data_IF_342247336443
#
_entry.id   IF_342247336443
#
_cell.length_a   1.000
_cell.length_b   1.000
_cell.length_c   1.000
_cell.angle_alpha   90.00
_cell.angle_beta   90.00
_cell.angle_gamma   90.00
#
_symmetry.space_group_name_H-M   'P 1'
#
loop_
_entity.id
_entity.type
_entity.pdbx_description
1 polymer ?
#
# COMPACT_ATOMS: atom_id res chain seq x y z
N UNK A 1 -19.20 56.00 -75.50
CA UNK A 1 -19.01 56.10 -73.75
C UNK A 1 -19.72 55.94 -72.95
N UNK A 2 -19.50 54.43 -72.48
CA UNK A 2 -19.92 53.94 -70.80
C UNK A 2 -19.40 55.12 -69.97
N UNK A 3 -20.18 54.99 -69.02
CA UNK A 3 -19.80 55.70 -67.55
C UNK A 3 -20.26 54.56 -66.48
N UNK A 4 -19.07 54.30 -65.67
CA UNK A 4 -18.51 53.45 -64.72
C UNK A 4 -18.96 52.76 -64.14
N UNK A 5 -18.72 51.43 -64.19
CA UNK A 5 -18.78 50.42 -63.61
C UNK A 5 -17.98 50.21 -62.45
N UNK A 6 -18.40 50.84 -60.79
CA UNK A 6 -17.37 51.19 -59.74
C UNK A 6 -18.31 50.97 -58.17
N UNK A 7 -19.08 49.54 -57.87
CA UNK A 7 -19.40 49.53 -57.33
C UNK A 7 -19.42 47.59 -56.86
N UNK A 8 -18.60 46.88 -57.43
CA UNK A 8 -18.75 45.89 -57.51
C UNK A 8 -17.43 45.00 -56.32
N UNK A 9 -16.11 45.91 -56.60
CA UNK A 9 -14.81 45.19 -56.04
C UNK A 9 -15.23 45.65 -54.45
N UNK A 10 -15.60 46.66 -53.86
CA UNK A 10 -15.44 46.72 -52.29
C UNK A 10 -16.19 45.86 -51.38
N UNK A 11 -17.69 45.17 -51.99
CA UNK A 11 -18.14 44.45 -51.30
C UNK A 11 -17.63 42.70 -50.58
N UNK A 12 -17.19 42.32 -52.06
CA UNK A 12 -16.06 40.73 -52.00
C UNK A 12 -14.93 41.38 -51.17
N UNK A 13 -13.98 42.32 -50.85
CA UNK A 13 -12.73 41.95 -50.28
C UNK A 13 -13.28 42.56 -48.83
N UNK A 14 -14.44 43.20 -48.42
CA UNK A 14 -14.77 43.37 -47.15
C UNK A 14 -15.48 42.36 -46.61
N UNK A 15 -15.58 41.52 -47.38
CA UNK A 15 -16.47 40.09 -46.78
C UNK A 15 -15.16 39.06 -46.71
N UNK A 16 -14.13 39.00 -47.82
CA UNK A 16 -12.74 39.01 -47.55
C UNK A 16 -12.32 39.14 -46.16
N UNK A 17 -11.75 40.16 -46.38
CA UNK A 17 -11.05 40.48 -44.72
C UNK A 17 -12.03 40.40 -43.93
N UNK A 18 -13.39 39.89 -43.37
CA UNK A 18 -14.08 39.61 -42.28
C UNK A 18 -13.64 38.17 -41.97
N UNK A 19 -13.60 36.89 -43.18
CA UNK A 19 -13.19 35.46 -43.35
C UNK A 19 -11.99 35.70 -42.53
N UNK A 20 -10.77 36.48 -42.93
CA UNK A 20 -9.78 36.06 -42.91
C UNK A 20 -9.12 36.42 -41.40
N UNK A 21 -10.35 37.74 -41.37
CA UNK A 21 -9.87 38.01 -39.68
C UNK A 21 -10.22 36.75 -38.22
N UNK A 22 -11.37 36.11 -39.07
CA UNK A 22 -11.66 34.78 -38.28
C UNK A 22 -11.05 33.68 -38.74
N UNK A 23 -10.08 33.67 -39.46
CA UNK A 23 -8.74 32.83 -39.93
C UNK A 23 -7.60 32.91 -39.26
N UNK A 24 -7.21 33.84 -39.06
CA UNK A 24 -6.02 34.38 -38.02
C UNK A 24 -5.97 34.38 -36.72
N UNK A 25 -6.85 33.70 -35.90
CA UNK A 25 -6.72 32.89 -34.99
C UNK A 25 -6.18 31.69 -34.70
N UNK A 26 -5.64 31.19 -35.87
CA UNK A 26 -4.92 29.77 -36.45
C UNK A 26 -3.52 30.11 -36.36
N UNK A 27 -3.08 31.07 -36.43
CA UNK A 27 -1.38 30.73 -35.62
C UNK A 27 -1.38 29.83 -34.59
N UNK A 28 -0.76 28.91 -34.87
CA UNK A 28 -0.24 27.94 -34.02
C UNK A 28 1.07 28.40 -33.34
N UNK A 29 1.06 29.30 -32.08
CA UNK A 29 2.07 29.13 -31.22
C UNK A 29 2.24 27.62 -30.54
N UNK A 30 3.60 27.37 -31.29
CA UNK A 30 4.21 26.28 -30.52
C UNK A 30 3.41 25.97 -28.85
N UNK A 31 2.67 24.82 -28.99
CA UNK A 31 2.02 24.71 -27.86
C UNK A 31 2.95 23.52 -27.50
N UNK A 32 4.04 24.10 -26.71
CA UNK A 32 4.67 23.40 -25.52
C UNK A 32 3.43 23.48 -24.75
N UNK A 33 2.44 22.72 -24.56
CA UNK A 33 2.05 21.82 -23.70
C UNK A 33 3.19 20.65 -23.43
N UNK A 34 4.21 21.16 -22.61
CA UNK A 34 4.33 19.54 -21.77
C UNK A 34 3.28 18.96 -21.89
N UNK A 35 4.10 17.87 -22.70
CA UNK A 35 3.74 16.83 -22.20
C UNK A 35 3.80 16.84 -20.89
N UNK A 36 3.09 16.90 -19.23
CA UNK A 36 2.68 16.04 -18.91
C UNK A 36 2.50 15.03 -19.16
N UNK A 37 3.31 14.24 -19.34
CA UNK A 37 3.16 12.83 -19.44
C UNK A 37 2.51 12.99 -17.85
N UNK A 38 1.07 12.29 -17.95
CA UNK A 38 0.62 11.58 -16.99
C UNK A 38 1.43 10.42 -16.94
N UNK A 39 2.29 10.84 -15.81
CA UNK A 39 3.00 9.34 -15.36
C UNK A 39 2.26 8.22 -15.20
N UNK A 40 1.50 7.77 -16.30
CA UNK A 40 0.88 6.50 -15.56
C UNK A 40 2.31 5.61 -15.32
N UNK A 41 2.68 4.75 -13.83
CA UNK A 41 3.48 4.33 -14.17
C UNK A 41 3.49 3.23 -15.62
N UNK A 42 5.22 2.80 -15.57
CA UNK A 42 5.79 2.25 -16.68
C UNK A 42 6.37 1.04 -16.79
N UNK A 43 5.46 -0.27 -17.54
CA UNK A 43 6.12 -1.50 -18.03
C UNK A 43 8.01 -1.55 -18.03
N UNK A 44 9.04 -2.31 -17.31
CA UNK A 44 10.09 -2.26 -17.58
C UNK A 44 9.94 -3.57 -18.11
N UNK A 45 11.13 -4.30 -19.18
CA UNK A 45 11.74 -5.54 -19.37
C UNK A 45 13.16 -6.00 -18.89
N UNK A 46 13.47 -6.29 -17.99
CA UNK A 46 14.93 -6.76 -17.90
C UNK A 46 15.23 -8.46 -17.82
N UNK A 47 15.92 -8.39 -19.09
CA UNK A 47 16.19 -10.30 -19.64
C UNK A 47 14.64 -10.72 -20.07
N UNK A 48 14.02 -12.01 -19.36
CA UNK A 48 12.87 -12.20 -19.30
C UNK A 48 12.03 -11.74 -18.40
N UNK A 49 11.96 -10.94 -17.08
CA UNK A 49 11.20 -10.91 -16.34
C UNK A 49 10.77 -9.12 -16.45
N UNK A 50 9.53 -9.25 -16.35
CA UNK A 50 8.98 -7.90 -16.16
C UNK A 50 8.75 -7.27 -14.74
N UNK A 51 9.03 -5.80 -14.68
CA UNK A 51 8.49 -4.65 -13.98
C UNK A 51 7.76 -3.85 -13.80
N UNK A 52 7.36 -3.16 -13.12
CA UNK A 52 6.47 -2.11 -13.38
C UNK A 52 7.15 -0.74 -12.17
N UNK A 53 7.50 0.35 -12.42
CA UNK A 53 7.74 1.20 -12.06
C UNK A 53 6.52 2.40 -11.52
N UNK A 54 6.30 2.79 -10.65
CA UNK A 54 4.96 3.67 -10.23
C UNK A 54 5.56 4.68 -10.55
N UNK A 55 4.60 6.15 -10.51
CA UNK A 55 4.84 7.46 -10.85
C UNK A 55 5.97 8.50 -9.89
N UNK A 56 6.18 8.05 -8.54
CA UNK A 56 7.29 8.12 -8.12
C UNK A 56 8.19 7.54 -8.32
N UNK A 57 8.60 7.00 -9.23
CA UNK A 57 10.19 5.94 -9.87
C UNK A 57 10.31 4.87 -8.70
N UNK A 58 9.23 4.17 -7.96
CA UNK A 58 9.61 3.29 -7.06
C UNK A 58 8.80 2.08 -8.18
N UNK A 59 9.53 0.56 -7.75
CA UNK A 59 9.06 -0.39 -8.04
C UNK A 59 8.19 -1.00 -7.55
N UNK A 60 6.65 -1.52 -7.62
CA UNK A 60 5.59 -1.90 -7.78
C UNK A 60 5.95 -3.91 -6.95
N UNK A 61 5.26 -3.78 -5.96
CA UNK A 61 5.54 -5.27 -5.65
C UNK A 61 4.58 -5.25 -5.10
N UNK A 62 3.78 -6.90 -4.96
CA UNK A 62 3.31 -7.55 -3.84
C UNK A 62 1.56 -7.06 -4.29
N UNK A 63 1.32 -6.50 -5.54
CA UNK A 63 0.12 -5.73 -5.68
C UNK A 63 -0.19 -6.10 -7.31
N UNK A 64 -1.26 -5.43 -7.86
CA UNK A 64 -1.79 -5.80 -9.35
C UNK A 64 -1.70 -4.04 -9.87
N UNK A 65 -1.07 -4.88 -11.05
CA UNK A 65 -1.06 -3.62 -12.27
C UNK A 65 -2.18 -3.68 -13.20
N UNK A 66 -3.17 -3.54 -13.44
CA UNK A 66 -3.94 -3.73 -14.66
C UNK A 66 -4.34 -5.51 -14.07
N UNK A 67 -4.11 -6.39 -14.84
CA UNK A 67 -4.73 -7.58 -14.88
C UNK A 67 -2.97 -8.37 -14.93
N UNK A 68 -2.53 -7.55 -13.75
CA UNK A 68 -0.81 -8.53 -13.55
C UNK A 68 -0.87 -8.24 -12.53
N UNK A 69 0.07 -9.19 -11.68
CA UNK A 69 0.75 -9.14 -10.39
C UNK A 69 2.04 -9.28 -10.25
N UNK A 70 2.69 -7.73 -9.39
CA UNK A 70 3.75 -8.01 -8.98
C UNK A 70 4.39 -8.49 -7.99
N UNK A 71 5.31 -9.82 -7.97
CA UNK A 71 5.76 -10.75 -6.69
C UNK A 71 6.43 -9.29 -5.61
N UNK A 72 6.98 -10.50 -4.34
CA UNK A 72 7.44 -9.54 -3.38
C UNK A 72 9.28 -8.61 -4.29
N UNK A 73 9.50 -9.38 -5.15
CA UNK A 73 10.82 -8.75 -5.35
C UNK A 73 10.41 -8.21 -6.85
N UNK A 74 9.21 -7.70 -7.09
CA UNK A 74 8.68 -7.17 -8.01
C UNK A 74 8.69 -7.15 -8.95
N UNK A 75 8.91 -8.70 -9.74
CA UNK A 75 8.54 -9.18 -10.61
C UNK A 75 7.43 -9.59 -10.90
N UNK A 76 7.29 -9.47 -12.37
CA UNK A 76 5.90 -9.86 -12.80
C UNK A 76 5.52 -11.48 -12.82
N UNK A 77 4.36 -12.30 -12.16
CA UNK A 77 4.31 -13.76 -11.93
C UNK A 77 3.43 -13.95 -13.26
N UNK A 78 4.01 -14.98 -13.51
CA UNK A 78 3.46 -15.88 -15.05
C UNK A 78 3.23 -17.28 -14.32
N UNK A 79 2.05 -17.72 -14.99
CA UNK A 79 1.81 -19.28 -14.62
C UNK A 79 1.90 -19.84 -13.54
N UNK A 80 1.13 -19.12 -12.52
CA UNK A 80 1.07 -19.42 -11.31
C UNK A 80 -0.01 -18.89 -10.13
N UNK A 81 -0.57 -19.27 -8.97
CA UNK A 81 -1.08 -18.65 -8.17
C UNK A 81 -0.27 -17.21 -7.76
N UNK A 82 -1.14 -16.06 -7.60
CA UNK A 82 -0.76 -14.84 -6.85
C UNK A 82 -0.92 -15.28 -5.45
N UNK A 83 -0.68 -14.70 -4.52
CA UNK A 83 -1.16 -14.59 -2.84
C UNK A 83 -2.03 -14.42 -2.86
N UNK A 84 -3.36 -13.56 -3.26
CA UNK A 84 -4.15 -13.42 -3.22
C UNK A 84 -5.50 -14.59 -4.18
N UNK A 85 -4.96 -15.36 -4.68
CA UNK A 85 -5.53 -16.87 -5.07
C UNK A 85 -6.19 -16.79 -6.25
N UNK A 86 -5.73 -15.92 -7.44
CA UNK A 86 -5.91 -15.63 -8.80
C UNK A 86 -5.07 -16.26 -9.53
N UNK A 87 -5.23 -16.57 -10.74
CA UNK A 87 -4.19 -17.82 -11.39
C UNK A 87 -3.61 -16.76 -12.77
N UNK A 88 -2.41 -16.27 -12.37
CA UNK A 88 -2.24 -15.35 -13.85
C UNK A 88 -1.59 -17.11 -14.93
N UNK A 89 -1.76 -16.60 -16.41
CA UNK A 89 -1.77 -17.20 -17.36
C UNK A 89 0.27 -17.08 -17.92
N UNK A 90 0.37 -17.49 -18.45
CA UNK A 90 1.65 -18.03 -18.99
C UNK A 90 2.12 -16.43 -19.25
N UNK A 91 1.52 -15.69 -20.23
CA UNK A 91 1.70 -14.06 -20.43
C UNK A 91 1.62 -13.59 -18.87
N UNK A 92 1.34 -13.47 -17.98
CA UNK A 92 0.92 -12.93 -16.91
C UNK A 92 -0.17 -12.70 -16.62
N UNK A 93 -0.85 -12.38 -17.66
CA UNK A 93 -2.70 -11.77 -17.02
C UNK A 93 -3.24 -13.12 -16.29
N UNK A 94 -4.02 -12.25 -15.16
CA UNK A 94 -5.07 -13.14 -14.78
C UNK A 94 -6.30 -14.03 -15.71
N UNK A 95 -6.70 -14.98 -15.05
CA UNK A 95 -7.09 -15.82 -15.78
C UNK A 95 -9.08 -15.60 -15.98
N UNK A 96 -9.16 -14.62 -15.35
CA UNK A 96 -10.82 -13.77 -14.96
C UNK A 96 -11.59 -15.18 -14.22
N UNK A 97 -10.67 -15.84 -13.72
CA UNK A 97 -11.63 -16.82 -12.64
C UNK A 97 -11.50 -16.48 -11.36
N UNK A 98 -12.64 -16.37 -10.15
CA UNK A 98 -12.95 -15.79 -8.78
C UNK A 98 -11.15 -16.80 -8.65
N UNK A 99 -10.39 -16.03 -7.16
CA UNK A 99 -9.49 -16.70 -6.07
C UNK A 99 -9.78 -17.95 -5.79
N UNK A 100 -8.91 -18.42 -6.35
CA UNK A 100 -8.77 -20.01 -5.25
C UNK A 100 -7.79 -20.05 -3.96
N UNK A 101 -8.17 -19.66 -2.91
CA UNK A 101 -7.59 -19.13 -1.83
C UNK A 101 -6.90 -20.74 -1.20
N UNK A 102 -7.37 -21.64 -1.53
CA UNK A 102 -7.00 -23.19 -1.25
C UNK A 102 -5.75 -23.42 -2.20
N UNK A 103 -4.73 -22.93 -2.74
CA UNK A 103 -3.96 -22.99 -3.68
C UNK A 103 -2.43 -22.20 -3.00
N UNK A 104 -3.02 -21.34 -2.55
CA UNK A 104 -1.97 -20.62 -2.31
C UNK A 104 -1.38 -20.56 -0.65
N UNK A 105 -0.22 -21.15 -0.99
CA UNK A 105 0.91 -21.11 0.45
C UNK A 105 1.11 -20.23 0.77
N UNK A 106 0.76 -19.58 1.61
CA UNK A 106 1.06 -17.96 2.38
C UNK A 106 2.50 -18.24 2.97
N UNK A 107 3.56 -17.20 2.45
CA UNK A 107 4.40 -17.16 2.94
C UNK A 107 5.29 -17.06 4.35
N UNK A 108 6.04 -17.91 5.39
CA UNK A 108 6.15 -18.01 6.26
C UNK A 108 7.12 -16.27 6.83
N UNK A 109 6.20 -15.58 7.65
CA UNK A 109 6.65 -14.64 8.02
C UNK A 109 8.14 -14.72 9.11
N UNK A 110 8.70 -14.54 8.73
CA UNK A 110 10.59 -15.14 9.47
C UNK A 110 10.56 -14.49 10.64
N UNK A 111 10.36 -12.97 10.88
CA UNK A 111 10.38 -12.22 12.02
C UNK A 111 9.21 -12.41 12.83
N UNK A 112 7.60 -12.77 12.80
CA UNK A 112 6.52 -13.36 13.52
C UNK A 112 7.06 -14.48 14.11
N UNK A 113 7.56 -15.39 13.01
CA UNK A 113 7.49 -17.21 13.40
C UNK A 113 8.51 -16.96 14.52
N UNK A 114 10.06 -16.06 14.51
CA UNK A 114 11.43 -15.91 15.64
C UNK A 114 10.07 -15.06 17.05
N UNK A 115 9.41 -14.39 17.05
CA UNK A 115 8.69 -13.49 17.89
C UNK A 115 7.74 -15.12 18.07
N UNK A 116 7.07 -15.95 17.72
CA UNK A 116 6.16 -17.09 18.07
C UNK A 116 7.07 -18.04 19.00
N UNK A 117 8.35 -18.59 18.53
CA UNK A 117 9.09 -19.55 18.98
C UNK A 117 9.88 -18.88 20.38
N UNK A 118 9.71 -17.80 20.31
CA UNK A 118 10.87 -17.03 21.43
C UNK A 118 9.58 -17.51 23.41
N UNK A 119 10.63 -17.61 23.87
CA UNK A 119 9.84 -18.24 25.36
C UNK A 119 8.83 -16.73 25.75
N UNK A 120 7.81 -16.65 26.49
CA UNK A 120 7.07 -15.36 27.02
C UNK A 120 7.50 -15.21 28.19
N UNK A 121 8.03 -14.04 28.01
CA UNK A 121 8.81 -13.14 29.30
C UNK A 121 7.90 -12.29 29.82
N UNK A 122 8.33 -12.19 30.51
CA UNK A 122 7.62 -11.27 32.20
C UNK A 122 7.61 -9.71 31.20
N UNK A 123 6.61 -8.72 31.40
CA UNK A 123 6.66 -7.92 30.72
C UNK A 123 6.97 -6.54 32.10
N UNK A 124 8.58 -5.71 32.29
CA UNK A 124 8.88 -4.88 33.05
C UNK A 124 7.96 -3.82 33.28
N UNK A 125 7.42 -3.47 32.32
CA UNK A 125 7.04 -2.26 31.95
C UNK A 125 5.48 -2.09 31.91
N UNK A 126 5.13 -3.64 32.10
CA UNK A 126 3.40 -3.59 32.44
C UNK A 126 3.72 -4.76 32.99
N UNK A 127 3.83 -4.31 34.22
CA UNK A 127 3.92 -4.71 35.77
C UNK A 127 4.01 -6.33 35.76
N UNK A 128 4.86 -6.78 35.03
CA UNK A 128 5.11 -7.90 34.96
C UNK A 128 3.87 -8.73 34.13
N UNK A 129 3.14 -8.07 33.41
CA UNK A 129 2.43 -8.95 32.88
C UNK A 129 3.13 -10.06 31.35
N UNK A 130 2.59 -11.05 31.43
CA UNK A 130 3.20 -12.23 30.53
C UNK A 130 3.02 -11.68 28.68
N UNK A 131 4.07 -11.21 28.10
CA UNK A 131 3.61 -11.06 26.51
C UNK A 131 5.30 -11.66 25.93
N UNK A 132 4.84 -11.87 25.06
CA UNK A 132 5.36 -12.17 24.05
C UNK A 132 6.88 -11.76 23.83
N UNK A 133 8.48 -12.35 23.53
CA UNK A 133 9.49 -12.36 22.88
C UNK A 133 10.10 -11.86 21.78
N UNK A 134 11.06 -11.38 21.50
CA UNK A 134 11.85 -11.90 20.46
C UNK A 134 13.30 -11.81 21.32
N UNK A 135 14.25 -12.55 20.87
CA UNK A 135 15.44 -13.55 22.02
C UNK A 135 15.71 -12.62 23.23
N UNK A 136 13.83 -13.52 23.87
CA UNK A 136 14.27 -13.00 25.67
C UNK A 136 13.89 -11.70 25.93
N UNK A 137 13.29 -10.52 25.27
CA UNK A 137 13.43 -8.95 25.35
C UNK A 137 11.77 -9.13 25.01
N UNK A 138 10.89 -8.36 26.02
CA UNK A 138 9.40 -8.09 25.60
C UNK A 138 9.23 -7.40 24.62
N UNK A 139 8.08 -7.50 23.92
CA UNK A 139 7.91 -6.78 22.70
C UNK A 139 7.12 -6.40 22.69
N UNK A 140 6.99 -4.99 23.06
CA UNK A 140 6.08 -3.99 23.79
C UNK A 140 5.38 -3.05 22.01
N UNK A 141 5.71 -2.72 21.49
CA UNK A 141 5.65 -2.09 19.76
C UNK A 141 5.79 -2.99 18.46
N UNK A 142 4.81 -3.75 17.68
CA UNK A 142 5.08 -3.45 16.43
C UNK A 142 4.54 -2.29 15.62
N UNK A 143 5.64 -1.74 14.92
CA UNK A 143 4.95 -0.38 14.01
C UNK A 143 5.51 -0.53 12.52
N UNK A 144 4.58 0.00 11.53
CA UNK A 144 4.79 0.33 10.15
C UNK A 144 5.53 1.47 9.99
N UNK A 145 7.05 1.33 9.73
CA UNK A 145 7.59 2.93 9.36
C UNK A 145 7.26 3.24 8.82
N UNK A 146 7.15 3.25 7.30
CA UNK A 146 6.58 3.87 6.25
C UNK A 146 5.21 4.27 6.02
N UNK A 147 4.35 3.87 7.24
CA UNK A 147 3.08 3.07 6.94
C UNK A 147 2.42 2.94 5.50
N UNK A 148 2.85 2.11 5.13
CA UNK A 148 2.76 1.03 3.91
C UNK A 148 2.01 -0.44 4.22
N UNK A 149 0.95 -1.05 3.83
CA UNK A 149 0.19 -2.13 4.10
C UNK A 149 -0.39 -2.45 2.66
N UNK A 150 0.22 -3.51 2.39
CA UNK A 150 0.15 -4.29 0.91
C UNK A 150 -1.44 -5.40 1.29
N UNK A 151 -2.28 -5.25 0.21
CA UNK A 151 -3.14 -6.66 0.22
C UNK A 151 -2.49 -7.34 -0.11
N UNK A 152 -1.85 -8.57 0.04
CA UNK A 152 -1.78 -9.57 -0.41
C UNK A 152 -3.02 -10.99 -0.57
N UNK A 153 -4.16 -10.61 -0.54
CA UNK A 153 -5.18 -11.29 -0.50
C UNK A 153 -5.95 -11.99 0.26
N UNK A 154 -5.11 -12.96 1.19
CA UNK A 154 -5.25 -13.72 1.97
C UNK A 154 -4.69 -13.03 3.39
N UNK A 155 -3.59 -12.05 3.48
CA UNK A 155 -3.21 -11.50 4.40
C UNK A 155 -2.60 -10.13 4.03
N UNK A 156 -2.35 -9.25 4.74
CA UNK A 156 -1.77 -7.61 5.44
C UNK A 156 -0.43 -8.04 5.18
N UNK A 157 0.55 -7.40 4.30
CA UNK A 157 2.37 -7.23 5.15
C UNK A 157 2.23 -5.55 5.06
N UNK A 158 3.25 -6.01 5.75
CA UNK A 158 3.85 -4.40 6.42
C UNK A 158 5.29 -4.41 6.22
N UNK A 159 6.15 -4.49 5.19
CA UNK A 159 6.88 -4.52 4.73
C UNK A 159 8.12 -4.01 5.28
N UNK A 160 8.25 -2.91 6.25
CA UNK A 160 9.33 -2.09 6.81
C UNK A 160 8.33 -2.24 8.57
N UNK A 161 8.02 -3.18 8.96
CA UNK A 161 7.93 -2.90 10.35
C UNK A 161 9.10 -2.88 11.32
N UNK A 162 8.56 -2.37 12.43
CA UNK A 162 10.16 -2.73 13.31
C UNK A 162 9.22 -2.91 14.62
N UNK A 163 10.18 -3.92 15.40
CA UNK A 163 9.33 -4.69 16.50
C UNK A 163 10.13 -3.92 17.92
N UNK A 164 9.50 -3.01 18.63
CA UNK A 164 10.29 -2.08 19.60
C UNK A 164 10.23 -2.76 21.18
N UNK A 165 11.53 -3.06 21.70
CA UNK A 165 11.60 -3.54 23.28
C UNK A 165 11.88 -2.14 24.02
N UNK A 166 10.58 -2.41 25.41
CA UNK A 166 11.14 -1.73 26.39
C UNK A 166 12.65 -1.62 26.83
N UNK A 167 12.70 -0.03 27.49
CA UNK A 167 14.09 -0.34 28.33
C UNK A 167 13.99 0.92 29.70
N UNK A 168 14.85 1.15 30.26
CA UNK A 168 14.82 1.55 31.35
C UNK A 168 16.51 2.19 31.39
N UNK A 169 16.34 3.55 31.53
CA UNK A 169 17.96 4.01 31.30
C UNK A 169 18.48 4.30 32.91
N UNK A 170 19.38 4.39 32.75
CA UNK A 170 20.20 5.00 34.12
C UNK A 170 19.59 5.47 35.34
N UNK A 171 18.53 6.06 35.10
CA UNK A 171 17.89 7.23 35.79
C UNK A 171 16.12 6.64 35.87
N UNK A 172 16.25 5.31 35.89
CA UNK A 172 14.88 4.61 35.80
C UNK A 172 13.66 5.24 34.65
N UNK A 173 14.39 5.80 33.66
CA UNK A 173 13.49 6.77 32.30
C UNK A 173 13.11 5.84 31.19
N UNK A 174 11.51 5.65 31.03
CA UNK A 174 11.25 4.41 30.04
C UNK A 174 11.49 5.45 28.96
N UNK A 175 12.00 4.04 27.92
CA UNK A 175 12.19 4.42 26.62
C UNK A 175 12.06 2.96 25.63
N UNK A 176 11.99 3.37 24.51
CA UNK A 176 12.10 1.99 23.55
C UNK A 176 13.39 2.06 22.65
N UNK A 177 13.34 0.87 22.36
CA UNK A 177 14.63 0.73 21.13
C UNK A 177 13.95 -0.36 20.03
N UNK A 178 14.65 -0.52 19.21
CA UNK A 178 13.83 -0.99 17.55
C UNK A 178 14.96 -2.39 17.82
N UNK A 179 14.37 -3.51 18.37
CA UNK A 179 14.78 -4.53 18.49
C UNK A 179 15.11 -5.84 17.47
N UNK A 180 13.82 -5.59 16.60
CA UNK A 180 14.09 -6.35 15.23
C UNK A 180 13.19 -5.29 14.52
N UNK A 181 13.95 -5.59 13.05
CA UNK A 181 13.09 -5.03 11.14
C UNK A 181 12.55 -5.86 10.31
N UNK A 182 11.81 -5.66 9.47
CA UNK A 182 11.68 -6.47 8.61
C UNK A 182 10.00 -6.56 8.38
N UNK A 183 9.81 -7.37 7.14
CA UNK A 183 8.33 -7.77 6.96
C UNK A 183 7.23 -8.35 8.11
N UNK A 184 6.63 -7.57 8.30
CA UNK A 184 5.39 -8.53 9.52
C UNK A 184 3.61 -8.79 8.43
N UNK A 185 3.11 -10.17 8.54
CA UNK A 185 2.06 -10.52 8.47
C UNK A 185 1.06 -10.19 9.14
N UNK A 186 0.04 -9.77 8.47
CA UNK A 186 -1.35 -10.08 9.33
C UNK A 186 -2.34 -10.74 8.57
N UNK A 187 -2.87 -11.06 9.49
CA UNK A 187 -4.24 -12.82 8.80
C UNK A 187 -5.01 -11.42 8.75
N UNK A 188 -6.10 -11.21 7.54
CA UNK A 188 -7.84 -10.35 7.48
C UNK A 188 -8.52 -10.56 8.32
N UNK A 189 -8.35 -12.19 8.38
CA UNK A 189 -9.19 -12.73 10.03
C UNK A 189 -8.61 -12.26 10.95
N UNK A 190 -8.00 -11.86 11.24
CA UNK A 190 -7.21 -11.20 12.71
C UNK A 190 -7.96 -10.60 13.60
N UNK A 191 -7.98 -10.80 14.75
CA UNK A 191 -9.13 -10.54 15.71
C UNK A 191 -8.53 -9.32 16.36
N UNK A 192 -8.95 -8.12 16.13
CA UNK A 192 -8.73 -6.91 16.48
C UNK A 192 -9.69 -6.20 17.80
N UNK A 193 -9.00 -6.32 18.78
CA UNK A 193 -9.17 -5.16 19.57
C UNK A 193 -9.67 -3.54 19.47
N UNK A 194 -10.69 -3.22 18.95
CA UNK A 194 -10.81 -1.82 18.46
C UNK A 194 -11.61 -1.25 19.73
N UNK A 195 -10.85 0.11 19.78
CA UNK A 195 -11.75 0.93 20.63
C UNK A 195 -11.79 2.81 19.77
N UNK A 196 -12.79 2.59 19.66
CA UNK A 196 -13.36 3.99 19.09
C UNK A 196 -13.45 5.36 20.17
N UNK A 197 -12.46 6.35 19.22
CA UNK A 197 -12.50 7.15 20.14
C UNK A 197 -13.45 8.43 20.27
N UNK A 198 -13.72 8.47 18.91
CA UNK A 198 -14.88 9.20 18.68
C UNK A 198 -16.03 8.77 19.16
N UNK A 199 -16.65 7.86 19.91
CA UNK A 199 -17.86 6.94 20.42
C UNK A 199 -17.27 6.42 21.60
N UNK A 200 -16.24 6.34 22.23
CA UNK A 200 -15.27 5.77 23.56
C UNK A 200 -16.19 4.32 23.93
N UNK A 201 -16.40 3.44 22.30
CA UNK A 201 -16.82 2.26 22.39
C UNK A 201 -15.78 1.32 22.03
N UNK A 202 -15.73 -0.14 23.02
CA UNK A 202 -15.05 -0.87 22.53
C UNK A 202 -15.60 -2.09 21.89
N UNK A 203 -15.01 -2.83 20.68
CA UNK A 203 -15.77 -3.50 19.87
C UNK A 203 -14.56 -4.84 19.36
N UNK A 204 -15.04 -5.83 19.08
CA UNK A 204 -14.29 -6.61 18.08
C UNK A 204 -14.07 -6.65 16.82
N UNK A 205 -13.59 -6.59 16.02
CA UNK A 205 -13.40 -6.49 14.37
C UNK A 205 -12.44 -7.66 13.80
N UNK A 206 -12.60 -7.71 12.45
CA UNK A 206 -11.41 -8.27 11.99
C UNK A 206 -10.50 -7.16 10.81
N UNK A 207 -9.30 -7.52 10.98
CA UNK A 207 -8.40 -6.53 10.51
C UNK A 207 -9.10 -6.48 8.46
N UNK A 208 -9.71 -7.26 7.75
CA UNK A 208 -9.96 -6.67 6.86
C UNK A 208 -11.28 -5.95 7.31
N UNK A 209 -12.22 -5.81 7.96
CA UNK A 209 -13.21 -4.90 8.62
C UNK A 209 -12.40 -3.10 9.04
N UNK A 210 -11.14 -3.14 9.90
CA UNK A 210 -10.72 -2.60 9.82
C UNK A 210 -10.65 -1.87 8.92
N UNK A 211 -9.35 -2.67 8.05
CA UNK A 211 -9.01 -1.68 6.27
C UNK A 211 -10.35 -1.27 5.61
N UNK A 212 -10.89 -2.21 5.39
CA UNK A 212 -12.33 -1.42 5.13
C UNK A 212 -12.87 -0.25 5.39
N UNK A 213 -12.85 0.03 6.35
CA UNK A 213 -13.32 1.28 6.49
C UNK A 213 -12.58 2.67 7.09
N UNK A 214 -11.17 2.38 7.00
CA UNK A 214 -9.95 3.36 7.12
C UNK A 214 -8.84 3.24 6.21
N UNK A 215 -8.55 2.18 5.33
CA UNK A 215 -7.68 1.99 4.52
C UNK A 215 -6.70 1.55 4.88
N UNK A 216 -5.85 1.40 6.58
CA UNK A 216 -4.95 1.11 7.15
C UNK A 216 -5.54 -0.73 7.91
N UNK A 217 -4.68 -0.91 9.21
CA UNK A 217 -4.34 -1.03 10.30
C UNK A 217 -4.17 0.08 11.22
N UNK A 218 -4.26 1.48 11.28
CA UNK A 218 -4.36 2.39 12.42
C UNK A 218 -3.45 3.01 13.52
N UNK A 219 -2.63 3.89 12.94
CA UNK A 219 -2.65 4.62 14.25
C UNK A 219 -2.70 6.67 13.26
N UNK A 220 -2.65 7.37 14.13
CA UNK A 220 -2.72 8.67 13.84
C UNK A 220 -2.05 9.35 12.51
N UNK A 221 -2.85 10.05 11.51
CA UNK A 221 -2.06 11.04 10.46
C UNK A 221 -1.52 10.36 9.26
N UNK A 222 -1.23 9.01 9.15
CA UNK A 222 -0.35 7.91 8.00
C UNK A 222 -0.88 6.41 9.02
N UNK A 223 -1.26 5.75 7.95
CA UNK A 223 -1.86 4.23 7.50
C UNK A 223 -0.43 3.57 8.40
N UNK A 224 -0.68 2.71 9.87
CA UNK A 224 0.44 2.02 9.96
C UNK A 224 0.02 1.08 10.93
N UNK A 225 -0.11 -0.18 11.28
CA UNK A 225 0.00 -1.04 12.29
C UNK A 225 1.01 -0.50 13.42
N UNK A 226 0.13 -0.23 14.30
CA UNK A 226 0.94 0.06 16.05
C UNK A 226 -0.21 -0.83 17.01
N UNK A 227 0.78 -1.93 17.36
CA UNK A 227 0.18 -3.07 18.81
C UNK A 227 0.97 -2.75 20.14
N UNK A 228 0.19 -2.39 20.50
CA UNK A 228 0.67 -2.80 21.99
C UNK A 228 0.72 -4.40 22.82
N UNK A 229 2.16 -4.47 22.88
CA UNK A 229 2.40 -6.04 22.60
C UNK A 229 1.73 -7.33 23.43
N UNK A 230 1.10 -6.63 24.37
CA UNK A 230 0.57 -7.23 25.57
C UNK A 230 -1.07 -7.97 25.02
N UNK A 231 -1.47 -7.53 23.99
CA UNK A 231 -2.57 -8.88 23.09
C UNK A 231 -2.56 -8.89 21.82
N UNK A 232 -0.95 -8.82 21.23
CA UNK A 232 -0.55 -9.57 20.16
C UNK A 232 -0.52 -11.25 19.80
N UNK A 233 -1.30 -11.51 18.89
CA UNK A 233 -0.62 -13.10 19.01
C UNK A 233 -0.48 -14.12 17.38
N UNK A 234 0.60 -14.62 17.52
CA UNK A 234 0.93 -14.87 16.06
C UNK A 234 0.78 -16.56 15.63
N UNK A 235 0.06 -16.67 14.41
CA UNK A 235 0.35 -18.02 14.41
C UNK A 235 0.90 -19.41 13.88
N UNK A 236 1.53 -19.99 14.04
CA UNK A 236 2.38 -21.35 13.50
C UNK A 236 3.49 -20.81 12.50
N UNK A 237 3.25 -20.19 11.48
CA UNK A 237 3.53 -19.23 10.19
C UNK A 237 4.04 -17.82 10.56
N UNK A 238 3.76 -17.66 11.74
CA UNK A 238 4.46 -15.89 11.90
C UNK A 238 3.55 -14.83 11.48
N UNK A 239 2.23 -15.25 11.03
CA UNK A 239 1.27 -14.46 10.57
C UNK A 239 0.56 -13.55 12.40
N UNK A 240 0.33 -12.71 12.32
CA UNK A 240 -0.45 -11.46 13.60
C UNK A 240 -1.60 -12.25 13.30
N UNK A 241 -2.13 -13.00 14.44
CA UNK A 241 -3.97 -13.26 14.68
C UNK A 241 -4.61 -12.75 15.14
N UNK A 242 -4.00 -12.05 16.61
CA UNK A 242 -4.67 -10.87 17.13
C UNK A 242 -3.90 -10.07 17.57
N UNK A 243 -4.61 -8.60 17.65
CA UNK A 243 -3.85 -7.26 17.98
C UNK A 243 -5.20 -5.87 18.61
N UNK A 244 -4.24 -5.53 19.18
CA UNK A 244 -5.01 -4.28 19.74
C UNK A 244 -5.04 -2.36 18.65
N UNK A 245 -6.03 -2.18 18.38
CA UNK A 245 -5.47 -1.02 17.62
C UNK A 245 -6.63 0.23 18.42
N UNK A 246 -6.10 1.65 18.22
CA UNK A 246 -6.57 2.51 18.54
C UNK A 246 -7.35 3.80 17.32
N UNK A 247 -8.43 3.80 17.29
CA UNK A 247 -9.11 4.88 16.41
C UNK A 247 -9.12 5.90 16.48
N UNK A 248 -8.77 7.19 16.00
CA UNK A 248 -8.76 8.48 15.97
C UNK A 248 -9.59 9.15 14.54
N UNK A 249 -10.18 9.96 14.47
CA UNK A 249 -10.28 11.00 13.30
C UNK A 249 -9.06 12.23 12.83
#
# INVERSE_FOLDING_TARGET
MPFSDWADVSDEEVKMSRKIIKLLLATVTLSAVCAAASMAGQWEKSGDKWYYQDDNGDYVRNRWVGNYYLGSDGIMLTSTYTPDGYYVREDGSWDGRAANLSSVADPVSSLGLAIYNSPIVDDEINWGEKTLSYNGRAVQIIESKDNVIHDCGTYYEIPNAVVEGAFFDEYDEHGYETIASGPVYVRKSATVDFYDYNTGVRSVKTAEQIYQMYGSLFEYKNPSLCTIGCATEFDAYGYITKLSVHGFE
#
